data_IF_761564097122
#
_entry.id   IF_761564097122
#
_cell.length_a   1.000
_cell.length_b   1.000
_cell.length_c   1.000
_cell.angle_alpha   90.00
_cell.angle_beta   90.00
_cell.angle_gamma   90.00
#
_symmetry.space_group_name_H-M   'P 1'
#
loop_
_entity.id
_entity.type
_entity.pdbx_description
1 polymer ?
#
# COMPACT_ATOMS: atom_id res chain seq x y z
N UNK A 1 -15.57 -11.09 -23.13
CA UNK A 1 -15.42 -10.77 -21.33
C UNK A 1 -16.49 -9.89 -20.95
N UNK A 2 -17.83 -10.39 -20.20
CA UNK A 2 -19.01 -9.69 -19.83
C UNK A 2 -18.52 -8.77 -18.75
N UNK A 3 -19.06 -7.34 -19.13
CA UNK A 3 -18.82 -6.39 -18.19
C UNK A 3 -19.69 -6.65 -16.93
N UNK A 4 -19.18 -7.16 -15.76
CA UNK A 4 -20.24 -7.40 -14.83
C UNK A 4 -20.53 -5.97 -14.11
N UNK A 5 -22.13 -5.39 -13.50
CA UNK A 5 -22.69 -4.22 -13.12
C UNK A 5 -21.46 -3.71 -11.95
N UNK A 6 -21.16 -2.35 -12.46
CA UNK A 6 -20.69 -1.45 -11.14
C UNK A 6 -21.58 -0.95 -10.31
N UNK A 7 -20.69 -0.68 -9.09
CA UNK A 7 -21.79 0.17 -8.15
C UNK A 7 -21.04 1.57 -7.63
N UNK A 8 -21.66 2.56 -8.74
CA UNK A 8 -21.39 3.60 -8.67
C UNK A 8 -22.11 4.22 -7.00
N UNK A 9 -21.17 4.74 -6.10
CA UNK A 9 -21.96 5.34 -4.49
C UNK A 9 -22.74 6.27 -4.79
N UNK A 10 -24.21 6.17 -4.17
CA UNK A 10 -24.75 7.35 -4.19
C UNK A 10 -24.82 8.54 -3.75
N UNK A 11 -24.74 9.57 -3.79
CA UNK A 11 -24.24 11.28 -3.21
C UNK A 11 -24.33 10.89 -1.63
N UNK A 12 -25.27 10.42 -1.26
CA UNK A 12 -24.98 10.01 0.37
C UNK A 12 -23.91 9.44 0.74
N UNK A 13 -23.67 7.90 0.10
CA UNK A 13 -22.88 7.47 0.64
C UNK A 13 -21.11 7.95 0.10
N UNK A 14 -21.26 8.82 -0.54
CA UNK A 14 -19.92 10.04 -1.22
C UNK A 14 -19.78 10.42 0.21
N UNK A 15 -20.42 11.24 0.53
CA UNK A 15 -20.43 11.94 1.52
C UNK A 15 -20.15 11.68 2.84
N UNK A 16 -20.46 9.68 3.23
CA UNK A 16 -19.78 9.17 4.06
C UNK A 16 -18.10 9.08 4.48
N UNK A 17 -18.23 8.55 2.58
CA UNK A 17 -16.61 7.94 1.95
C UNK A 17 -15.61 9.49 2.22
N UNK A 18 -16.44 10.66 2.16
CA UNK A 18 -15.75 12.16 1.97
C UNK A 18 -14.97 12.10 3.59
N UNK A 19 -16.26 12.27 4.18
CA UNK A 19 -16.04 12.12 6.12
C UNK A 19 -15.27 10.80 6.79
N UNK A 20 -15.46 10.12 6.35
CA UNK A 20 -14.53 8.86 7.34
C UNK A 20 -13.19 8.68 6.54
N UNK A 21 -13.21 8.82 5.36
CA UNK A 21 -11.78 8.35 4.21
C UNK A 21 -11.22 9.71 3.62
N UNK A 22 -11.64 10.96 3.41
CA UNK A 22 -11.53 12.07 2.56
C UNK A 22 -11.26 11.94 1.27
N UNK A 23 -12.42 11.06 0.34
CA UNK A 23 -12.46 10.80 -0.55
C UNK A 23 -13.47 11.68 -1.12
N UNK A 24 -13.22 12.36 -2.27
CA UNK A 24 -13.61 13.37 -3.37
C UNK A 24 -14.67 12.24 -3.77
N UNK A 25 -15.47 13.00 -3.99
CA UNK A 25 -16.38 12.28 -5.22
C UNK A 25 -15.82 12.68 -6.88
N UNK A 26 -14.95 13.37 -7.02
CA UNK A 26 -14.31 14.02 -7.79
C UNK A 26 -13.08 12.81 -8.45
N UNK A 27 -12.76 11.59 -7.46
CA UNK A 27 -11.70 10.87 -7.65
C UNK A 27 -12.04 9.66 -8.05
N UNK A 28 -14.19 9.73 -8.47
CA UNK A 28 -14.39 8.36 -9.14
C UNK A 28 -14.30 7.03 -8.45
N UNK A 29 -14.53 7.05 -7.57
CA UNK A 29 -15.09 5.87 -6.43
C UNK A 29 -16.03 4.61 -7.26
N UNK A 30 -15.56 3.83 -7.62
CA UNK A 30 -16.25 2.29 -7.86
C UNK A 30 -16.36 1.44 -6.96
N UNK A 31 -17.37 0.40 -6.21
CA UNK A 31 -17.42 -0.65 -5.89
C UNK A 31 -17.74 -1.80 -6.76
N UNK A 32 -17.21 -2.54 -6.50
CA UNK A 32 -17.68 -3.92 -7.22
C UNK A 32 -19.13 -4.38 -6.66
N UNK A 33 -19.59 -5.22 -7.80
CA UNK A 33 -20.71 -5.67 -7.33
C UNK A 33 -20.91 -6.72 -6.63
N UNK A 34 -22.28 -6.74 -5.84
CA UNK A 34 -22.20 -7.78 -5.28
C UNK A 34 -21.88 -9.15 -5.84
N UNK A 35 -21.16 -10.10 -4.97
CA UNK A 35 -21.07 -11.60 -5.46
C UNK A 35 -19.69 -11.61 -6.51
N UNK A 36 -19.28 -10.38 -7.29
CA UNK A 36 -17.83 -9.77 -7.58
C UNK A 36 -16.80 -10.81 -6.86
N UNK A 37 -15.82 -11.73 -7.20
CA UNK A 37 -14.95 -11.95 -6.63
C UNK A 37 -13.66 -11.03 -7.01
N UNK A 38 -13.48 -10.67 -5.87
CA UNK A 38 -11.80 -10.81 -5.59
C UNK A 38 -10.67 -10.19 -6.64
N UNK A 39 -10.84 -11.92 -6.79
CA UNK A 39 -9.75 -12.31 -7.66
C UNK A 39 -9.76 -12.17 -9.16
N UNK A 40 -11.10 -11.26 -9.91
CA UNK A 40 -10.90 -10.49 -10.99
C UNK A 40 -9.38 -9.52 -10.75
N UNK A 41 -8.40 -9.71 -11.75
CA UNK A 41 -6.71 -9.78 -10.91
C UNK A 41 -6.10 -8.57 -11.15
N UNK A 42 -7.09 -7.36 -11.58
CA UNK A 42 -6.58 -6.00 -12.12
C UNK A 42 -7.68 -4.88 -11.23
N UNK A 43 -7.79 -3.56 -10.52
CA UNK A 43 -8.42 -2.71 -11.16
C UNK A 43 -8.24 -2.05 -12.79
N UNK A 44 -9.84 -1.19 -13.08
CA UNK A 44 -9.29 -1.16 -14.96
C UNK A 44 -8.30 0.34 -14.85
N UNK A 45 -8.01 0.09 -15.90
CA UNK A 45 -6.61 1.08 -16.62
C UNK A 45 -6.85 2.65 -15.54
N UNK A 46 -6.09 3.08 -14.99
CA UNK A 46 -5.83 4.44 -14.64
C UNK A 46 -6.45 4.28 -12.91
N UNK A 47 -6.74 2.79 -12.66
CA UNK A 47 -7.75 3.23 -11.47
C UNK A 47 -6.81 2.40 -10.16
N UNK A 48 -7.13 2.67 -8.91
CA UNK A 48 -6.59 1.73 -7.98
C UNK A 48 -7.28 1.06 -7.39
N UNK A 49 -7.43 0.01 -6.62
CA UNK A 49 -8.12 -1.15 -5.92
C UNK A 49 -7.66 -0.64 -4.18
N UNK A 50 -8.50 -0.32 -4.03
CA UNK A 50 -8.32 -0.37 -2.09
C UNK A 50 -9.01 -1.01 -1.45
N UNK A 51 -8.52 -1.73 -0.36
CA UNK A 51 -9.25 -2.61 0.93
C UNK A 51 -10.12 -1.88 1.77
N UNK A 52 -10.98 -2.01 1.98
CA UNK A 52 -11.98 -0.87 2.74
C UNK A 52 -11.52 -1.03 4.43
N UNK A 53 -10.59 -2.06 4.40
CA UNK A 53 -10.36 -2.73 5.67
C UNK A 53 -8.89 -1.81 5.26
N UNK A 54 -8.03 -1.54 4.54
CA UNK A 54 -7.13 -0.41 4.63
C UNK A 54 -7.71 1.13 4.78
N UNK A 55 -8.61 1.04 4.39
CA UNK A 55 -8.83 2.64 4.83
C UNK A 55 -9.51 2.72 6.45
N UNK A 56 -10.38 1.26 6.83
CA UNK A 56 -10.56 1.46 8.46
C UNK A 56 -8.95 1.59 9.02
N UNK A 57 -8.55 0.71 8.74
CA UNK A 57 -7.12 1.14 9.57
C UNK A 57 -6.10 1.93 9.73
N UNK A 58 -7.12 3.23 8.94
CA UNK A 58 -6.20 4.73 8.92
C UNK A 58 -5.16 4.80 7.97
N UNK A 59 -5.14 3.28 6.98
CA UNK A 59 -3.68 3.49 6.36
C UNK A 59 -4.41 4.40 5.01
N UNK A 60 -3.70 5.64 4.59
CA UNK A 60 -4.13 5.63 3.59
C UNK A 60 -2.62 5.63 2.81
N UNK A 61 -2.70 5.03 2.07
CA UNK A 61 -1.62 4.65 0.98
C UNK A 61 -0.99 5.92 0.17
N UNK A 62 -0.01 6.70 0.89
CA UNK A 62 0.73 7.36 -0.65
C UNK A 62 1.04 6.55 -1.59
N UNK A 63 0.83 6.06 -2.76
CA UNK A 63 1.33 5.48 -3.97
C UNK A 63 2.17 6.35 -4.24
N UNK A 64 3.68 6.58 -3.22
CA UNK A 64 4.38 7.72 -4.40
C UNK A 64 5.04 6.78 -5.51
N UNK A 65 5.87 7.39 -6.36
CA UNK A 65 6.42 6.56 -7.67
C UNK A 65 7.47 6.17 -7.48
N UNK A 66 8.19 5.85 -6.18
CA UNK A 66 8.93 4.67 -5.95
C UNK A 66 8.62 3.59 -5.33
N UNK A 67 7.31 3.46 -5.02
CA UNK A 67 6.56 2.30 -4.08
C UNK A 67 5.60 2.38 -5.51
N UNK A 68 5.36 2.40 -6.25
CA UNK A 68 4.80 2.16 -7.28
C UNK A 68 5.68 1.22 -8.50
N UNK A 69 7.34 1.75 -8.42
CA UNK A 69 8.44 1.00 -8.44
C UNK A 69 8.67 0.11 -8.25
N UNK A 70 8.52 -0.14 -7.05
CA UNK A 70 9.20 -1.29 -5.91
C UNK A 70 8.07 -2.40 -6.54
N UNK A 71 6.73 -1.82 -6.27
CA UNK A 71 5.22 -2.85 -6.82
C UNK A 71 5.69 -3.74 -7.91
N UNK A 72 6.09 -3.01 -9.21
CA UNK A 72 5.66 -2.90 -10.77
C UNK A 72 7.27 -4.19 -10.56
N UNK A 73 8.44 -3.66 -10.40
CA UNK A 73 8.98 -4.34 -10.54
C UNK A 73 9.54 -6.00 -9.69
N UNK A 74 8.65 -6.09 -8.50
CA UNK A 74 8.53 -7.39 -7.38
C UNK A 74 7.56 -8.22 -8.60
N UNK A 75 6.58 -7.16 -9.28
CA UNK A 75 5.43 -8.03 -9.92
C UNK A 75 3.94 -8.40 -8.82
N UNK A 76 3.97 -7.39 -7.53
CA UNK A 76 3.18 -7.29 -6.43
C UNK A 76 1.84 -6.11 -7.04
N UNK A 77 0.86 -6.89 -6.91
CA UNK A 77 -0.39 -5.82 -6.98
C UNK A 77 -0.44 -5.33 -5.55
N UNK A 78 -1.29 -4.03 -5.86
CA UNK A 78 -1.41 -3.76 -4.09
C UNK A 78 -2.25 -4.50 -3.50
N UNK A 79 -2.97 -5.36 -3.95
CA UNK A 79 -4.11 -6.49 -3.15
C UNK A 79 -3.74 -7.37 -2.48
N UNK A 80 -2.02 -7.86 -2.90
CA UNK A 80 -1.04 -8.79 -2.40
C UNK A 80 -0.66 -7.83 -1.24
N UNK A 81 -0.63 -6.56 -1.06
CA UNK A 81 0.50 -5.69 -0.02
C UNK A 81 -0.39 -6.36 1.42
N UNK A 82 0.75 -6.87 2.44
CA UNK A 82 0.79 -6.61 3.72
C UNK A 82 1.03 -4.92 4.45
N UNK A 83 0.25 -4.57 5.34
CA UNK A 83 0.61 -3.08 5.85
C UNK A 83 1.76 -3.45 6.10
N UNK A 84 2.60 -4.29 6.47
CA UNK A 84 4.23 -4.31 6.52
C UNK A 84 4.77 -4.18 5.79
N UNK A 85 4.56 -4.63 4.56
CA UNK A 85 5.02 -3.77 3.34
C UNK A 85 5.64 -2.55 3.18
N UNK A 86 4.01 -2.02 3.01
CA UNK A 86 3.96 -0.61 2.96
C UNK A 86 4.87 0.34 3.81
N UNK A 87 4.61 -0.15 5.06
CA UNK A 87 5.53 0.34 5.98
C UNK A 87 7.17 0.41 5.62
N UNK A 88 7.99 -0.68 5.13
CA UNK A 88 9.37 -0.59 4.86
C UNK A 88 9.59 -0.19 3.95
N UNK A 89 8.33 0.13 2.39
CA UNK A 89 8.85 1.14 1.19
C UNK A 89 8.72 2.29 2.16
N UNK A 90 7.72 3.30 2.77
CA UNK A 90 7.38 3.88 2.82
C UNK A 90 9.10 4.35 4.33
N UNK A 91 9.18 3.76 5.03
CA UNK A 91 10.29 4.24 5.90
C UNK A 91 11.55 3.97 5.09
N UNK A 92 12.03 2.96 4.32
CA UNK A 92 12.98 3.30 3.21
C UNK A 92 13.06 4.77 2.24
N UNK A 93 12.00 5.30 1.81
CA UNK A 93 11.62 7.01 1.35
C UNK A 93 12.05 7.63 2.21
N UNK A 94 11.55 7.24 3.68
CA UNK A 94 11.81 8.49 4.33
C UNK A 94 12.95 8.68 4.96
N UNK A 95 13.72 7.64 4.99
CA UNK A 95 14.93 7.48 5.61
C UNK A 95 16.18 8.12 4.62
N UNK A 96 15.82 8.09 3.21
CA UNK A 96 16.48 8.48 2.07
C UNK A 96 16.35 9.50 1.87
N UNK A 97 15.21 10.51 1.54
CA UNK A 97 14.69 11.89 1.71
C UNK A 97 15.66 12.49 2.89
N UNK A 98 15.14 11.98 4.54
CA UNK A 98 15.69 12.97 5.17
C UNK A 98 17.06 13.18 5.10
N UNK A 99 17.99 12.04 4.22
CA UNK A 99 19.15 12.09 4.04
C UNK A 99 20.16 12.82 3.11
N UNK A 100 19.47 13.04 1.73
CA UNK A 100 19.17 13.32 0.78
C UNK A 100 19.40 12.86 -0.01
N UNK A 101 19.38 11.24 0.23
CA UNK A 101 19.75 10.52 -1.01
C UNK A 101 18.46 9.97 -2.23
N UNK A 102 18.92 9.85 -3.57
CA UNK A 102 18.29 9.44 -4.53
C UNK A 102 17.48 8.09 -4.08
N UNK A 103 16.24 8.11 -4.00
CA UNK A 103 15.85 6.31 -4.28
C UNK A 103 15.79 5.76 -5.28
N UNK A 104 16.35 4.52 -5.42
CA UNK A 104 16.97 3.28 -5.84
C UNK A 104 16.11 1.94 -5.65
N UNK A 105 15.42 1.56 -6.14
CA UNK A 105 15.39 0.02 -6.26
C UNK A 105 16.28 -0.50 -5.91
N UNK A 106 17.30 -0.88 -6.32
CA UNK A 106 18.20 -1.98 -6.02
C UNK A 106 19.00 -1.88 -4.37
N UNK A 107 19.38 -0.63 -4.81
CA UNK A 107 19.60 -0.18 -2.84
C UNK A 107 18.45 -0.24 -1.91
N UNK A 108 17.04 -0.32 -2.31
CA UNK A 108 16.22 -1.26 -1.28
C UNK A 108 16.07 -2.60 -1.04
N UNK A 109 16.50 -3.33 -2.46
CA UNK A 109 17.09 -4.65 -2.39
C UNK A 109 17.64 -5.05 -1.84
N UNK A 110 18.82 -4.60 -1.74
CA UNK A 110 19.76 -4.49 -0.68
C UNK A 110 19.17 -4.92 1.27
N UNK A 111 18.93 -4.36 1.07
CA UNK A 111 18.25 -4.35 2.85
C UNK A 111 17.31 -4.97 2.82
N UNK A 112 15.86 -5.00 1.89
CA UNK A 112 15.31 -6.00 1.89
C UNK A 112 14.87 -7.06 0.72
N UNK A 113 14.68 -7.81 1.28
CA UNK A 113 14.39 -9.31 0.48
C UNK A 113 12.85 -9.33 0.27
N UNK A 114 12.59 -9.46 -1.23
CA UNK A 114 11.12 -9.90 -1.79
C UNK A 114 10.95 -11.33 -1.52
N UNK A 115 9.43 -11.15 -0.60
CA UNK A 115 9.16 -12.59 -0.93
C UNK A 115 7.86 -12.84 -0.68
N UNK A 116 7.15 -14.34 -1.61
CA UNK A 116 5.80 -13.99 -1.05
C UNK A 116 5.44 -15.24 -0.30
N UNK A 117 4.59 -15.20 0.45
CA UNK A 117 3.96 -16.29 1.20
C UNK A 117 2.40 -16.10 0.96
N UNK A 118 2.19 -17.52 0.58
CA UNK A 118 0.66 -17.49 -0.16
C UNK A 118 0.59 -16.70 -0.87
N UNK A 119 -0.65 -16.25 -0.94
CA UNK A 119 -0.83 -15.15 -2.11
C UNK A 119 -0.80 -13.18 -1.38
N UNK A 120 0.47 -13.40 -0.60
CA UNK A 120 0.52 -11.70 -0.10
C UNK A 120 2.27 -11.74 -0.37
N UNK A 121 2.57 -10.63 -0.40
CA UNK A 121 3.67 -10.02 -0.90
C UNK A 121 4.00 -9.66 0.32
N UNK A 122 5.55 -9.73 0.67
CA UNK A 122 6.37 -9.10 1.93
C UNK A 122 7.52 -8.91 1.92
N UNK A 123 8.25 -8.14 2.44
CA UNK A 123 9.91 -7.82 2.52
C UNK A 123 10.37 -8.45 3.50
N UNK A 124 11.41 -9.01 3.47
CA UNK A 124 12.12 -9.57 4.99
C UNK A 124 13.84 -8.47 4.95
N UNK A 125 13.74 -8.45 5.84
CA UNK A 125 15.54 -7.56 6.57
C UNK A 125 16.35 -9.04 6.08
N UNK A 126 17.67 -9.30 5.65
CA UNK A 126 18.34 -10.10 5.21
C UNK A 126 18.70 -10.62 7.32
N UNK A 127 18.90 -11.95 7.61
CA UNK A 127 19.21 -12.22 8.37
C UNK A 127 21.00 -12.00 8.37
N UNK A 128 21.54 -11.06 9.07
CA UNK A 128 22.64 -10.53 9.26
C UNK A 128 23.27 -9.70 8.27
N UNK A 129 22.00 -8.88 7.57
CA UNK A 129 22.42 -8.12 6.69
C UNK A 129 22.16 -6.54 7.27
N UNK A 130 22.76 -5.28 6.66
CA UNK A 130 22.74 -4.22 7.01
C UNK A 130 21.06 -3.49 7.29
N UNK A 131 20.92 -3.32 8.50
CA UNK A 131 19.79 -2.84 9.10
C UNK A 131 19.42 -1.68 9.06
N UNK A 132 18.50 -1.03 8.48
CA UNK A 132 18.79 0.34 8.15
C UNK A 132 17.91 1.33 9.99
N UNK A 133 19.38 1.62 10.34
CA UNK A 133 19.14 2.29 11.64
C UNK A 133 18.77 4.07 11.49
N UNK A 134 17.90 4.13 12.17
CA UNK A 134 17.85 5.85 12.23
C UNK A 134 19.01 6.25 13.18
N UNK A 135 19.84 6.97 12.58
CA UNK A 135 20.89 7.44 13.54
C UNK A 135 20.50 8.15 14.90
N UNK A 136 20.64 7.71 15.86
CA UNK A 136 20.90 8.56 17.35
C UNK A 136 19.36 8.81 18.02
N UNK A 137 18.13 8.05 17.86
CA UNK A 137 16.62 7.26 18.41
C UNK A 137 15.86 6.54 17.87
N UNK A 138 15.92 5.53 18.52
CA UNK A 138 14.93 4.51 18.40
C UNK A 138 14.15 4.53 19.03
N UNK A 139 12.39 4.91 18.72
CA UNK A 139 11.51 5.46 20.00
C UNK A 139 11.51 3.79 20.70
N UNK A 140 11.81 4.31 21.72
CA UNK A 140 11.83 2.65 22.59
C UNK A 140 10.22 2.83 23.30
N UNK A 141 9.50 2.08 22.48
CA UNK A 141 7.96 2.04 23.24
C UNK A 141 7.33 2.33 21.87
N UNK A 142 7.52 2.21 20.80
CA UNK A 142 6.72 2.22 19.25
C UNK A 142 5.97 0.65 19.36
N UNK A 143 4.96 0.32 20.11
CA UNK A 143 4.17 -0.73 20.55
C UNK A 143 3.19 -0.19 19.58
N UNK A 144 2.18 -0.71 18.51
CA UNK A 144 0.96 -0.98 18.35
C UNK A 144 -0.04 -1.03 19.10
N UNK A 145 -0.68 -0.09 20.19
CA UNK A 145 -1.95 -0.03 21.11
C UNK A 145 -2.92 -0.71 20.03
N UNK A 146 -3.56 -1.58 19.55
CA UNK A 146 -4.67 -1.30 19.62
C UNK A 146 -5.28 -1.07 20.38
N UNK A 147 -6.79 -0.08 19.81
CA UNK A 147 -8.31 0.24 20.11
C UNK A 147 -9.32 -0.90 20.16
#
# INVERSE_FOLDING_TARGET
MANLPRIIPSSAEYRKLEVMYGLSSLEGVEFPSAGSSISSPLPPSGKIGVFLKTLNAGIRLPLTDFQEEVLQKDGCSLQMLTPNVVNKVVAFEMICRANGYVLDYFVFKFFFRFCLTGDKCTFLAPRGGHTLVLDGRTPKNWQDKWL
#
